data_IF_287515516688
#
_entry.id   IF_287515516688
#
_cell.length_a   1.000
_cell.length_b   1.000
_cell.length_c   1.000
_cell.angle_alpha   90.00
_cell.angle_beta   90.00
_cell.angle_gamma   90.00
#
_symmetry.space_group_name_H-M   'P 1'
#
loop_
_entity.id
_entity.type
_entity.pdbx_description
1 polymer ?
#
# COMPACT_ATOMS: atom_id res chain seq x y z
N UNK A 1 -2.83 2.35 11.78
CA UNK A 1 -4.45 3.81 11.59
C UNK A 1 -4.92 2.91 10.57
N UNK A 2 -6.23 2.91 10.45
CA UNK A 2 -7.44 2.31 9.96
C UNK A 2 -7.84 3.44 9.25
N UNK A 3 -8.20 3.30 7.75
CA UNK A 3 -8.64 4.47 7.05
C UNK A 3 -10.28 4.02 6.62
N UNK A 4 -11.01 4.39 6.65
CA UNK A 4 -13.14 4.62 5.97
C UNK A 4 -12.56 3.63 5.14
N UNK A 5 -13.67 2.42 5.27
CA UNK A 5 -13.90 1.48 3.96
C UNK A 5 -14.53 1.72 2.94
N UNK A 6 -15.21 2.82 3.26
CA UNK A 6 -15.72 3.82 1.58
C UNK A 6 -14.31 4.48 0.83
N UNK A 7 -13.19 4.81 1.61
CA UNK A 7 -12.32 5.51 1.39
C UNK A 7 -11.76 5.01 -0.50
N UNK A 8 -11.61 6.02 -1.64
CA UNK A 8 -11.51 5.15 -2.76
C UNK A 8 -10.18 5.52 -3.59
N UNK A 9 -10.31 7.08 -3.10
CA UNK A 9 -8.65 7.43 -3.72
C UNK A 9 -7.43 8.06 -2.27
N UNK A 10 -6.08 7.86 -2.51
CA UNK A 10 -5.60 8.40 -1.67
C UNK A 10 -5.28 9.51 -2.27
N UNK A 11 -5.00 10.35 -2.26
CA UNK A 11 -4.23 11.51 -2.85
C UNK A 11 -2.43 11.94 -2.66
N UNK A 12 -1.98 12.60 -3.78
CA UNK A 12 -0.28 12.74 -3.64
C UNK A 12 -0.12 13.28 -2.43
N UNK A 13 0.92 12.38 -1.65
CA UNK A 13 1.61 12.33 -0.24
C UNK A 13 0.96 12.59 0.57
N UNK A 14 -0.81 11.78 0.32
CA UNK A 14 -1.30 12.48 1.91
C UNK A 14 -0.79 11.81 2.88
N UNK A 15 -0.12 10.61 3.04
CA UNK A 15 1.08 10.46 4.34
C UNK A 15 2.26 10.77 4.34
N UNK A 16 2.27 11.33 3.42
CA UNK A 16 4.07 11.92 3.27
C UNK A 16 4.71 12.53 4.27
N UNK A 17 5.81 12.01 4.96
CA UNK A 17 6.47 12.21 6.05
C UNK A 17 5.93 11.92 7.21
N UNK A 18 4.90 11.00 7.53
CA UNK A 18 4.37 10.25 8.90
C UNK A 18 5.23 9.82 9.50
N UNK A 19 6.32 10.08 9.90
CA UNK A 19 7.52 9.66 10.64
C UNK A 19 7.26 8.36 11.80
N UNK A 20 5.77 8.24 12.11
CA UNK A 20 5.43 7.33 13.09
C UNK A 20 4.71 6.56 12.65
N UNK A 21 4.38 6.95 11.20
CA UNK A 21 3.20 5.80 10.70
C UNK A 21 3.92 4.24 10.34
N UNK A 22 3.87 3.15 11.27
CA UNK A 22 3.95 2.36 11.14
C UNK A 22 2.88 1.14 10.22
N UNK A 23 1.76 0.95 10.78
CA UNK A 23 0.82 0.38 9.73
C UNK A 23 -0.48 1.31 9.32
N UNK A 24 -0.48 0.95 8.00
CA UNK A 24 -1.65 1.40 7.76
C UNK A 24 -2.58 0.07 7.02
N UNK A 25 -4.02 0.39 7.33
CA UNK A 25 -5.47 -0.81 6.52
C UNK A 25 -5.98 0.30 5.98
N UNK A 26 -6.08 -0.62 4.57
CA UNK A 26 -7.18 -0.06 3.48
C UNK A 26 -8.22 -0.97 3.54
N UNK A 27 -9.26 0.00 3.19
CA UNK A 27 -10.54 -0.60 2.96
C UNK A 27 -10.60 -1.14 1.61
N UNK A 28 -12.09 -2.32 1.56
CA UNK A 28 -12.23 -2.39 0.26
C UNK A 28 -12.32 -1.81 -0.70
N UNK A 29 -13.02 -0.81 -0.97
CA UNK A 29 -13.48 0.50 -1.95
C UNK A 29 -12.55 1.18 -2.24
N UNK A 30 -11.20 1.00 -1.78
CA UNK A 30 -10.01 1.38 -2.59
C UNK A 30 -9.78 1.32 -4.14
N UNK A 31 -9.62 2.22 -5.09
CA UNK A 31 -9.42 2.10 -6.27
C UNK A 31 -7.99 2.29 -6.56
N UNK A 32 -7.77 3.58 -6.19
CA UNK A 32 -6.35 4.07 -6.64
C UNK A 32 -5.64 5.02 -5.88
N UNK A 33 -4.13 4.70 -6.00
CA UNK A 33 -3.34 5.33 -5.11
C UNK A 33 -2.43 6.56 -6.10
N UNK A 34 -2.55 7.62 -5.56
CA UNK A 34 -1.48 8.66 -6.49
C UNK A 34 0.13 8.52 -5.64
N UNK A 35 0.74 9.79 -6.14
CA UNK A 35 1.94 9.84 -6.00
C UNK A 35 2.46 9.83 -4.60
N UNK A 36 3.70 8.84 -4.22
CA UNK A 36 4.63 8.65 -3.24
C UNK A 36 3.65 9.06 -2.16
N UNK A 37 2.33 8.47 -2.05
CA UNK A 37 1.50 8.21 -0.43
C UNK A 37 2.40 8.09 0.74
N UNK A 38 3.17 7.29 0.36
CA UNK A 38 3.77 6.53 1.67
C UNK A 38 4.92 7.64 1.83
N UNK A 39 6.40 7.95 0.92
CA UNK A 39 7.09 8.74 1.26
C UNK A 39 7.45 9.58 2.42
N UNK A 40 8.33 8.35 3.50
CA UNK A 40 8.77 9.06 4.56
C UNK A 40 8.17 8.56 5.90
N UNK A 41 7.22 7.22 5.16
CA UNK A 41 6.88 6.71 6.22
C UNK A 41 7.60 5.45 6.96
N UNK A 42 7.64 4.86 7.64
CA UNK A 42 8.30 3.46 8.41
C UNK A 42 7.20 2.42 8.05
N UNK A 43 6.92 2.39 7.04
CA UNK A 43 5.79 0.96 7.23
C UNK A 43 6.58 -0.15 7.64
N UNK A 44 5.82 -1.02 8.63
CA UNK A 44 6.09 -2.33 8.59
C UNK A 44 5.25 -3.21 8.26
N UNK A 45 3.47 -2.94 8.26
CA UNK A 45 2.77 -3.53 8.07
C UNK A 45 1.69 -2.92 6.99
N UNK A 46 1.45 -3.17 5.81
CA UNK A 46 0.10 -2.46 5.34
C UNK A 46 -0.79 -3.93 4.51
N UNK A 47 -2.34 -3.49 5.14
CA UNK A 47 -3.10 -4.42 4.94
C UNK A 47 -4.13 -3.86 4.13
N UNK A 48 -4.41 -4.80 3.01
CA UNK A 48 -5.24 -4.08 2.11
C UNK A 48 -6.83 -4.77 1.88
N UNK A 49 -7.89 -4.85 1.93
CA UNK A 49 -9.17 -5.52 1.95
C UNK A 49 -9.68 -5.56 0.23
N UNK A 50 -8.92 -5.15 -0.64
CA UNK A 50 -9.64 -4.89 -1.61
C UNK A 50 -9.33 -6.51 -2.56
N UNK A 51 -10.42 -6.54 -3.45
CA UNK A 51 -10.34 -7.95 -4.26
C UNK A 51 -9.45 -8.59 -5.16
N UNK A 52 -8.69 -7.07 -5.82
CA UNK A 52 -8.46 -6.77 -6.83
C UNK A 52 -7.81 -5.57 -6.69
N UNK A 53 -6.61 -5.22 -6.76
CA UNK A 53 -5.05 -4.87 -6.90
C UNK A 53 -5.64 -3.02 -7.38
N UNK A 54 -5.71 -2.43 -6.45
CA UNK A 54 -5.97 -1.35 -7.19
C UNK A 54 -5.01 -0.51 -7.54
N UNK A 55 -5.18 0.70 -8.37
CA UNK A 55 -4.67 1.11 -9.36
C UNK A 55 -3.71 2.25 -8.87
N UNK A 56 -2.06 1.91 -9.14
CA UNK A 56 -1.17 2.83 -8.65
C UNK A 56 -0.74 3.90 -9.34
N UNK A 57 -0.21 5.29 -9.50
CA UNK A 57 0.65 5.95 -10.70
C UNK A 57 1.84 5.77 -10.48
N UNK A 58 2.55 6.22 -10.97
CA UNK A 58 3.68 5.62 -11.09
C UNK A 58 4.88 5.73 -10.23
N UNK A 59 4.57 6.69 -9.73
CA UNK A 59 5.34 6.57 -8.27
C UNK A 59 4.91 6.98 -7.13
N UNK A 60 3.48 5.98 -6.66
CA UNK A 60 3.18 5.57 -5.73
C UNK A 60 3.89 5.18 -4.49
N UNK A 61 4.83 4.62 -4.66
CA UNK A 61 5.64 3.57 -3.50
C UNK A 61 6.76 4.10 -3.46
N UNK A 62 7.33 5.04 -4.43
CA UNK A 62 8.57 5.98 -4.84
C UNK A 62 8.91 6.76 -3.38
N UNK A 63 10.21 6.47 -2.36
CA UNK A 63 10.55 6.97 -1.33
C UNK A 63 11.59 7.51 -1.51
N UNK A 64 11.40 8.72 -0.65
CA UNK A 64 12.92 9.67 -0.28
C UNK A 64 13.64 8.61 1.15
N UNK A 65 15.20 8.14 0.53
CA UNK A 65 15.51 7.29 1.82
C UNK A 65 14.99 5.86 1.63
N UNK A 66 14.73 5.42 2.84
CA UNK A 66 14.78 3.90 2.59
C UNK A 66 13.43 3.58 2.31
N UNK A 67 13.75 2.40 1.30
CA UNK A 67 12.10 2.12 1.05
C UNK A 67 11.83 1.03 1.51
N UNK A 68 10.98 1.65 1.96
CA UNK A 68 9.75 0.48 2.83
C UNK A 68 9.73 -0.86 2.53
N UNK A 69 9.14 -1.12 0.69
CA UNK A 69 8.72 -2.00 0.16
C UNK A 69 9.46 -3.34 0.61
N UNK A 70 10.87 -2.98 0.89
CA UNK A 70 11.62 -4.32 1.06
C UNK A 70 11.16 -4.68 2.25
N UNK A 71 10.88 -3.91 3.36
CA UNK A 71 10.61 -5.02 5.03
C UNK A 71 9.56 -4.91 4.88
N UNK A 72 8.32 -4.03 4.74
CA UNK A 72 6.96 -3.82 4.84
C UNK A 72 6.56 -5.22 4.30
N UNK A 73 5.70 -5.72 5.08
CA UNK A 73 4.61 -6.89 4.77
C UNK A 73 3.79 -6.01 4.23
N UNK A 74 2.88 -6.94 3.29
CA UNK A 74 1.93 -6.49 2.34
C UNK A 74 0.95 -7.61 2.83
N UNK A 75 -0.34 -7.28 3.27
CA UNK A 75 -1.58 -8.36 4.12
C UNK A 75 -2.68 -8.09 2.85
N UNK A 76 -2.74 -9.01 1.97
CA UNK A 76 -3.92 -9.50 1.04
C UNK A 76 -4.94 -9.97 1.72
N UNK A 77 -6.36 -10.16 1.05
CA UNK A 77 -7.23 -11.07 1.20
C UNK A 77 -6.62 -12.75 0.90
N UNK A 78 -7.28 -13.16 1.29
CA UNK A 78 -7.20 -14.88 1.19
C UNK A 78 -7.61 -14.86 -0.38
N UNK A 79 -6.58 -15.78 -0.74
CA UNK A 79 -6.80 -16.22 -2.03
C UNK A 79 -6.17 -15.11 -3.25
N UNK A 80 -5.90 -14.18 -2.99
CA UNK A 80 -5.65 -12.52 -3.89
C UNK A 80 -3.81 -12.56 -3.96
N UNK A 81 -3.54 -13.05 -3.39
CA UNK A 81 -1.64 -13.06 -3.82
C UNK A 81 -1.54 -13.21 -4.93
N UNK A 82 -2.22 -14.10 -5.61
CA UNK A 82 -1.22 -13.90 -7.15
C UNK A 82 -2.02 -12.32 -7.85
N UNK A 83 -2.62 -11.94 -7.90
CA UNK A 83 -3.30 -10.79 -8.28
C UNK A 83 -2.70 -10.01 -8.17
N UNK A 84 -1.85 -9.53 -6.73
CA UNK A 84 -1.20 -8.49 -6.37
C UNK A 84 0.24 -8.61 -7.28
N UNK A 85 0.14 -10.26 -6.98
CA UNK A 85 2.23 -10.41 -7.68
C UNK A 85 1.95 -10.54 -8.78
N UNK A 86 0.98 -10.46 -9.50
CA UNK A 86 1.15 -10.20 -11.06
C UNK A 86 0.84 -8.85 -11.49
N UNK A 87 0.83 -7.92 -10.30
CA UNK A 87 0.60 -6.29 -11.18
C UNK A 87 1.87 -5.75 -10.61
N UNK A 88 2.17 -4.87 -12.13
CA UNK A 88 3.46 -4.78 -12.09
C UNK A 88 4.10 -3.59 -10.67
N UNK A 89 3.02 -2.58 -9.91
CA UNK A 89 3.32 -1.90 -8.93
C UNK A 89 3.09 -2.37 -7.60
N UNK A 90 1.99 -3.20 -7.80
CA UNK A 90 2.58 -4.05 -6.36
C UNK A 90 3.11 -5.02 -6.23
N UNK A 91 3.88 -5.91 -7.39
CA UNK A 91 5.14 -6.35 -7.02
C UNK A 91 6.25 -6.14 -6.26
N UNK A 92 6.12 -4.97 -6.13
CA UNK A 92 7.53 -4.44 -5.57
C UNK A 92 7.90 -4.50 -4.13
N UNK A 93 6.64 -5.32 -3.57
CA UNK A 93 6.80 -5.60 -2.17
C UNK A 93 7.28 -6.95 -2.38
N UNK A 94 8.52 -6.87 -1.46
CA UNK A 94 9.05 -8.69 -1.23
C UNK A 94 8.57 -9.39 -0.72
N UNK A 95 7.28 -8.62 0.70
CA UNK A 95 7.13 -9.69 1.31
C UNK A 95 5.56 -9.64 1.49
N UNK A 96 4.94 -10.18 0.81
CA UNK A 96 3.12 -10.77 0.19
C UNK A 96 2.98 -11.64 0.90
N UNK A 97 1.96 -11.38 1.92
CA UNK A 97 1.00 -12.50 2.57
C UNK A 97 -0.37 -12.89 2.63
N UNK A 98 -1.29 -13.69 2.58
CA UNK A 98 -2.63 -13.43 2.68
C UNK A 98 -2.86 -13.58 4.09
N UNK A 99 -3.92 -13.59 4.33
CA UNK A 99 -4.95 -13.24 5.84
C UNK A 99 -6.08 -14.30 5.58
#
# INVERSE_FOLDING_TARGET
MVLPSTLKLLPTGVFQKCASLKTVRLGDDVELLSDRVFDGCPLADLYISAPTPPVCSPNTFTTTGTDFTKTCRLHVPMGKKRFYRANSKWTVFDNIVEE
#
